data_IF_601040280311
#
_entry.id   IF_601040280311
#
_cell.length_a   1.000
_cell.length_b   1.000
_cell.length_c   1.000
_cell.angle_alpha   90.00
_cell.angle_beta   90.00
_cell.angle_gamma   90.00
#
_symmetry.space_group_name_H-M   'P 1'
#
loop_
_entity.id
_entity.type
_entity.pdbx_description
1 polymer ?
#
# COMPACT_ATOMS: atom_id res chain seq x y z
N UNK A 1 2.30 6.09 4.59
CA UNK A 1 2.89 6.15 3.10
C UNK A 1 2.68 7.53 2.36
N UNK A 2 3.98 7.60 2.14
CA UNK A 2 4.41 9.11 1.44
C UNK A 2 4.76 8.89 0.13
N UNK A 3 4.11 9.76 -0.66
CA UNK A 3 4.05 9.81 -2.33
C UNK A 3 5.20 10.62 -2.53
N UNK A 4 6.40 10.37 -3.40
CA UNK A 4 7.64 10.94 -3.86
C UNK A 4 7.32 11.38 -5.20
N UNK A 5 6.79 10.68 -6.24
CA UNK A 5 6.58 10.99 -7.63
C UNK A 5 5.21 9.92 -8.06
N UNK A 6 5.15 10.39 -9.44
CA UNK A 6 3.89 10.03 -10.38
C UNK A 6 2.66 10.27 -9.33
N UNK A 7 1.68 9.77 -9.86
CA UNK A 7 -0.06 9.88 -9.66
C UNK A 7 -0.49 8.85 -9.69
N UNK A 8 -1.18 8.37 -9.00
CA UNK A 8 -2.09 7.24 -9.08
C UNK A 8 -3.70 7.16 -8.24
N UNK A 9 -4.10 6.02 -8.09
CA UNK A 9 -5.24 5.99 -6.69
C UNK A 9 -4.72 4.65 -5.88
N UNK A 10 -4.96 4.51 -4.72
CA UNK A 10 -4.53 4.11 -3.11
C UNK A 10 -6.42 3.67 -3.19
N UNK A 11 -6.17 2.28 -3.24
CA UNK A 11 -7.87 1.83 -2.08
C UNK A 11 -7.29 1.05 -0.81
N UNK A 12 -7.90 1.89 -0.16
CA UNK A 12 -8.07 1.04 1.65
C UNK A 12 -9.48 0.70 1.93
N UNK A 13 -9.71 -0.30 1.89
CA UNK A 13 -11.07 -1.35 2.26
C UNK A 13 -11.84 -0.92 1.35
N UNK A 14 -11.75 -1.05 0.10
CA UNK A 14 -12.68 -0.34 -1.17
C UNK A 14 -12.57 1.23 -1.16
N UNK A 15 -12.29 1.76 -0.39
CA UNK A 15 -12.18 3.50 -0.51
C UNK A 15 -10.93 4.44 -1.43
N UNK A 16 -11.25 4.29 -2.62
CA UNK A 16 -10.69 4.92 -3.61
C UNK A 16 -10.40 6.49 -2.90
N UNK A 17 -8.63 6.80 -3.33
CA UNK A 17 -8.09 7.99 -2.62
C UNK A 17 -6.98 8.64 -4.21
N UNK A 18 -7.04 9.36 -5.05
CA UNK A 18 -6.17 10.05 -5.56
C UNK A 18 -4.97 10.39 -5.05
N UNK A 19 -3.42 10.42 -5.19
CA UNK A 19 -2.37 10.45 -4.20
C UNK A 19 -1.25 11.12 -5.61
N UNK A 20 -0.65 11.44 -5.39
CA UNK A 20 0.76 12.69 -5.80
C UNK A 20 1.52 12.91 -5.05
N UNK A 21 2.77 13.90 -5.26
CA UNK A 21 3.90 13.94 -4.65
C UNK A 21 3.33 14.82 -3.35
N UNK A 22 4.03 14.52 -2.20
CA UNK A 22 3.48 15.45 -1.21
C UNK A 22 2.13 14.68 -0.12
N UNK A 23 1.85 13.46 -1.06
CA UNK A 23 0.01 12.73 -0.57
C UNK A 23 0.59 12.56 0.56
N UNK A 24 -0.04 12.05 1.82
CA UNK A 24 0.75 11.31 2.72
C UNK A 24 -1.04 10.00 3.10
N UNK A 25 -0.81 8.80 2.76
CA UNK A 25 -1.91 8.04 3.26
C UNK A 25 -1.67 6.91 4.54
N UNK A 26 -2.39 6.86 5.19
CA UNK A 26 -2.27 5.75 6.72
C UNK A 26 -2.98 4.53 5.91
N UNK A 27 -2.63 3.51 6.56
CA UNK A 27 -3.01 2.42 6.46
C UNK A 27 -3.25 1.50 7.40
N UNK A 28 -4.06 1.15 8.01
CA UNK A 28 -5.10 -0.14 9.09
C UNK A 28 -4.21 -0.80 8.93
N UNK A 29 -4.09 -1.24 10.27
CA UNK A 29 -3.75 -3.18 10.04
C UNK A 29 -4.54 -4.06 9.77
N UNK A 30 -4.17 -4.88 8.84
CA UNK A 30 -4.69 -5.99 8.16
C UNK A 30 -6.02 -4.91 7.00
N UNK A 31 -5.90 -3.93 7.31
CA UNK A 31 -6.63 -3.10 5.42
C UNK A 31 -6.40 -3.60 4.77
N UNK A 32 -7.02 -4.29 3.67
CA UNK A 32 -7.22 -4.52 2.14
C UNK A 32 -6.44 -3.20 1.84
N UNK A 33 -5.49 -2.92 0.84
CA UNK A 33 -4.98 -2.66 0.09
C UNK A 33 -4.45 -2.18 -1.16
N UNK A 34 -4.80 -2.01 -1.96
CA UNK A 34 -4.10 -2.05 -3.69
C UNK A 34 -3.94 -0.10 -4.22
N UNK A 35 -2.88 -0.34 -5.23
CA UNK A 35 -2.18 0.62 -5.38
C UNK A 35 -2.14 0.85 -7.29
N UNK A 36 -2.83 1.51 -7.87
CA UNK A 36 -2.68 1.63 -9.30
C UNK A 36 -2.38 3.05 -9.79
N UNK A 37 -1.10 2.87 -10.93
CA UNK A 37 -0.27 3.83 -11.10
C UNK A 37 -1.37 4.97 -12.20
N UNK A 38 -1.89 5.50 -12.40
CA UNK A 38 -3.05 6.14 -13.44
C UNK A 38 -2.13 7.40 -14.17
N UNK A 39 -0.73 8.03 -13.87
CA UNK A 39 0.13 8.42 -14.96
C UNK A 39 0.96 7.72 -15.91
N UNK A 40 1.79 8.78 -16.40
CA UNK A 40 2.72 8.09 -17.36
C UNK A 40 3.96 8.11 -16.53
N UNK A 41 4.48 8.68 -15.57
CA UNK A 41 5.56 8.41 -14.16
C UNK A 41 5.92 7.77 -13.39
N UNK A 42 6.27 7.07 -13.27
CA UNK A 42 6.34 6.08 -12.01
C UNK A 42 6.03 6.17 -10.47
N UNK A 43 5.25 5.31 -10.46
CA UNK A 43 4.50 6.16 -8.68
C UNK A 43 5.45 5.56 -7.52
N UNK A 44 6.28 6.93 -7.27
CA UNK A 44 7.04 5.73 -6.36
C UNK A 44 6.37 6.43 -5.26
N UNK A 45 6.70 6.29 -3.87
CA UNK A 45 6.20 6.04 -2.39
C UNK A 45 7.08 5.66 -1.31
N UNK A 46 7.21 6.49 0.14
CA UNK A 46 7.80 5.53 1.19
C UNK A 46 6.92 4.91 1.92
N UNK A 47 6.99 3.72 2.77
CA UNK A 47 6.54 3.10 3.81
C UNK A 47 7.21 3.15 4.45
N UNK A 48 6.57 3.00 5.80
CA UNK A 48 6.93 2.33 6.95
C UNK A 48 6.43 1.20 7.90
N UNK A 49 7.12 0.36 8.63
CA UNK A 49 6.09 -0.29 9.37
C UNK A 49 6.58 -0.21 10.99
N UNK A 50 5.43 -0.29 11.84
CA UNK A 50 5.21 0.04 13.44
C UNK A 50 6.18 -1.40 13.96
N UNK A 51 7.41 -1.86 13.15
CA UNK A 51 7.97 -3.04 13.74
C UNK A 51 9.67 -3.04 13.53
N UNK A 52 10.05 -3.57 14.29
CA UNK A 52 11.68 -4.05 14.45
C UNK A 52 12.54 -3.91 13.48
N UNK A 53 11.70 -5.21 12.30
CA UNK A 53 12.46 -5.62 11.47
C UNK A 53 11.24 -6.16 10.69
N UNK A 54 11.52 -5.72 9.04
CA UNK A 54 11.02 -6.38 7.92
C UNK A 54 9.91 -8.12 8.20
N UNK A 55 10.86 -8.72 8.74
CA UNK A 55 10.53 -10.41 8.78
C UNK A 55 9.55 -10.28 10.27
N UNK A 56 8.83 -9.78 10.52
CA UNK A 56 8.29 -9.30 11.21
C UNK A 56 6.64 -8.83 10.74
N UNK A 57 6.60 -8.95 9.88
CA UNK A 57 5.73 -8.54 8.92
C UNK A 57 5.29 -9.29 7.85
N UNK A 58 3.83 -10.01 7.87
CA UNK A 58 3.25 -11.82 6.85
C UNK A 58 2.41 -10.42 5.96
N UNK A 59 2.68 -10.42 4.81
CA UNK A 59 1.73 -10.47 3.87
C UNK A 59 0.82 -11.43 3.69
N UNK A 60 -0.53 -11.00 3.60
CA UNK A 60 -1.68 -11.72 3.28
C UNK A 60 -2.33 -11.27 1.78
N UNK A 61 -2.70 -12.37 0.95
CA UNK A 61 -3.43 -11.59 -0.26
C UNK A 61 -4.85 -12.61 -0.49
N UNK A 62 -5.37 -11.35 -0.76
CA UNK A 62 -7.10 -12.12 -0.85
C UNK A 62 -6.96 -12.92 -1.48
N UNK A 63 -7.52 -14.43 -1.25
CA UNK A 63 -7.86 -16.00 -2.21
C UNK A 63 -6.29 -16.72 -2.70
N UNK A 64 -5.66 -16.11 -1.23
CA UNK A 64 -4.68 -17.32 -0.84
C UNK A 64 -5.24 -18.22 0.59
N UNK A 65 -5.35 -19.34 0.10
CA UNK A 65 -5.45 -19.89 1.27
C UNK A 65 -4.39 -20.76 2.01
N UNK A 66 -4.11 -20.62 3.26
CA UNK A 66 -2.89 -20.90 3.92
C UNK A 66 -2.77 -22.00 3.68
N UNK A 67 -1.41 -22.65 3.03
CA UNK A 67 -1.18 -23.84 2.90
C UNK A 67 -1.12 -24.53 4.13
N UNK A 68 -1.72 -25.21 4.83
CA UNK A 68 -1.60 -26.22 6.36
C UNK A 68 -0.94 -26.46 5.95
N UNK A 69 0.41 -26.43 6.89
CA UNK A 69 1.76 -28.22 6.30
C UNK A 69 1.34 -28.91 7.62
#
# INVERSE_FOLDING_TARGET
YYFLSGNGIVSVNGVEKHVGPGTTVWIPAHAERFYHNTGTESLKFLYVFARDKYSDVHYTFAGESESTS
#
